data_IF_973456563997
#
_entry.id   IF_973456563997
#
_cell.length_a   1.000
_cell.length_b   1.000
_cell.length_c   1.000
_cell.angle_alpha   90.00
_cell.angle_beta   90.00
_cell.angle_gamma   90.00
#
_symmetry.space_group_name_H-M   'P 1'
#
loop_
_entity.id
_entity.type
_entity.pdbx_description
1 polymer ?
#
# COMPACT_ATOMS: atom_id res chain seq x y z
N UNK A 1 9.30 -8.61 -21.49
CA UNK A 1 8.07 -9.15 -20.52
C UNK A 1 8.86 -9.02 -18.95
N UNK A 2 9.57 -9.25 -18.10
CA UNK A 2 10.02 -9.03 -17.07
C UNK A 2 9.46 -7.92 -16.54
N UNK A 3 9.97 -6.66 -17.34
CA UNK A 3 9.48 -4.91 -16.53
C UNK A 3 7.51 -5.20 -16.06
N UNK A 4 6.75 -5.73 -17.20
CA UNK A 4 5.43 -5.77 -16.70
C UNK A 4 5.19 -7.10 -15.31
N UNK A 5 5.91 -7.81 -15.68
CA UNK A 5 5.40 -8.84 -14.35
C UNK A 5 5.89 -8.23 -13.39
N UNK A 6 7.03 -7.56 -13.18
CA UNK A 6 7.86 -6.57 -11.72
C UNK A 6 6.58 -5.26 -11.29
N UNK A 7 5.83 -4.75 -12.45
CA UNK A 7 5.04 -4.38 -11.89
C UNK A 7 3.59 -4.38 -11.67
N UNK A 8 3.31 -5.83 -12.02
CA UNK A 8 2.12 -6.76 -11.78
C UNK A 8 2.11 -7.42 -10.73
N UNK A 9 3.51 -7.88 -9.69
CA UNK A 9 3.41 -7.84 -8.69
C UNK A 9 3.43 -6.63 -7.80
N UNK A 10 4.49 -5.40 -8.04
CA UNK A 10 4.39 -4.68 -7.08
C UNK A 10 2.30 -3.90 -6.78
N UNK A 11 2.02 -4.56 -7.96
CA UNK A 11 0.52 -4.01 -7.78
C UNK A 11 0.03 -4.90 -7.11
N UNK A 12 0.22 -6.25 -7.10
CA UNK A 12 -0.47 -7.31 -6.41
C UNK A 12 -0.23 -6.93 -4.85
N UNK A 13 1.33 -6.85 -4.67
CA UNK A 13 1.59 -6.43 -3.14
C UNK A 13 0.87 -5.27 -2.66
N UNK A 14 1.15 -4.05 -3.14
CA UNK A 14 0.18 -3.04 -2.79
C UNK A 14 -1.28 -3.51 -2.50
N UNK A 15 -2.25 -4.12 -3.20
CA UNK A 15 -3.33 -4.45 -2.91
C UNK A 15 -3.66 -5.16 -1.40
N UNK A 16 -2.73 -6.22 -1.48
CA UNK A 16 -2.55 -7.06 0.02
C UNK A 16 -2.34 -6.13 1.07
N UNK A 17 -1.14 -5.31 1.17
CA UNK A 17 -1.21 -4.54 2.13
C UNK A 17 -2.06 -3.27 2.58
N UNK A 18 -3.13 -3.16 1.44
CA UNK A 18 -4.35 -1.86 1.86
C UNK A 18 -5.30 -2.81 2.14
N UNK A 19 -5.60 -4.15 2.03
CA UNK A 19 -6.22 -5.32 2.20
C UNK A 19 -6.16 -5.42 3.88
N UNK A 20 -4.77 -5.87 3.91
CA UNK A 20 -4.53 -5.91 5.25
C UNK A 20 -4.97 -4.94 6.51
N UNK A 21 -4.73 -3.29 5.73
CA UNK A 21 -5.24 -2.22 6.15
C UNK A 21 -6.31 -1.97 7.06
N UNK A 22 -7.18 -1.95 5.66
CA UNK A 22 -8.55 -2.56 5.67
C UNK A 22 -9.42 -3.28 7.01
N UNK A 23 -8.43 -4.39 6.69
CA UNK A 23 -9.23 -5.51 7.73
C UNK A 23 -8.81 -5.45 9.47
N UNK A 24 -7.53 -4.32 9.38
CA UNK A 24 -7.31 -3.97 10.49
C UNK A 24 -8.11 -2.92 11.06
N UNK A 25 -8.49 -2.00 9.97
CA UNK A 25 -9.17 -0.86 10.63
C UNK A 25 -11.11 -1.46 10.58
N UNK A 26 -11.06 -2.15 9.81
CA UNK A 26 -12.92 -3.01 10.16
C UNK A 26 -12.88 -3.69 11.24
N UNK A 27 -11.76 -4.18 11.63
CA UNK A 27 -11.68 -4.97 13.36
C UNK A 27 -11.90 -3.95 14.18
N UNK A 28 -11.55 -2.54 14.03
CA UNK A 28 -11.59 -1.26 15.20
C UNK A 28 -12.75 -0.35 14.80
N UNK A 29 -14.10 -1.41 14.79
CA UNK A 29 -15.67 -1.01 14.53
C UNK A 29 -15.65 0.97 14.03
N UNK A 30 -14.65 1.69 14.86
CA UNK A 30 -14.75 3.17 15.54
C UNK A 30 -13.66 4.18 14.18
N UNK A 31 -12.92 3.02 13.28
CA UNK A 31 -11.40 3.98 13.28
C UNK A 31 -11.26 4.70 11.89
N UNK A 32 -12.47 3.98 11.08
CA UNK A 32 -12.23 4.04 9.72
C UNK A 32 -12.41 5.49 8.69
N UNK A 33 -11.17 6.90 9.55
CA UNK A 33 -11.27 7.79 8.81
C UNK A 33 -9.80 7.71 7.37
N UNK A 34 -10.73 8.38 6.46
CA UNK A 34 -10.22 8.71 5.55
C UNK A 34 -8.24 9.31 5.24
N UNK A 35 -8.10 9.92 6.70
CA UNK A 35 -7.23 10.51 6.86
C UNK A 35 -5.65 9.64 7.36
N UNK A 36 -6.87 8.58 8.00
CA UNK A 36 -5.62 7.41 9.14
C UNK A 36 -5.70 6.27 7.41
N UNK A 37 -6.14 6.04 6.84
CA UNK A 37 -5.97 5.08 6.05
C UNK A 37 -5.05 5.82 5.01
N UNK A 38 -4.85 6.71 4.76
CA UNK A 38 -3.94 7.71 3.82
C UNK A 38 -2.74 7.93 4.64
N UNK A 39 -2.58 7.67 5.59
CA UNK A 39 -1.19 7.74 6.67
C UNK A 39 -0.74 6.36 6.57
N UNK A 40 -1.41 5.47 6.77
CA UNK A 40 -1.23 3.88 6.88
C UNK A 40 -0.39 3.64 5.62
N UNK A 41 -1.22 3.76 4.80
CA UNK A 41 -0.75 4.02 3.04
C UNK A 41 0.58 4.61 2.86
N UNK A 42 0.74 5.68 3.07
CA UNK A 42 2.38 6.45 3.30
C UNK A 42 3.24 5.77 3.83
N UNK A 43 3.09 5.65 5.85
CA UNK A 43 4.10 5.12 6.14
C UNK A 43 4.48 3.33 5.24
N UNK A 44 3.50 2.82 5.18
CA UNK A 44 3.91 1.52 4.21
C UNK A 44 4.63 1.86 3.28
N UNK A 45 4.37 2.62 2.26
CA UNK A 45 5.69 2.95 0.95
C UNK A 45 6.46 3.60 1.59
N UNK A 46 6.91 4.18 2.83
CA UNK A 46 8.44 5.22 3.37
C UNK A 46 9.00 3.16 3.94
N UNK A 47 8.64 2.75 4.48
CA UNK A 47 8.70 1.32 4.99
C UNK A 47 9.67 0.52 3.72
N UNK A 48 8.94 0.28 2.78
CA UNK A 48 9.24 -0.49 1.82
C UNK A 48 10.18 -0.38 1.05
N UNK A 49 10.16 1.33 1.02
CA UNK A 49 11.40 2.55 0.27
C UNK A 49 12.47 1.73 1.01
N UNK A 50 12.85 1.89 2.59
CA UNK A 50 13.68 1.61 3.16
C UNK A 50 14.34 0.12 3.14
N UNK A 51 13.29 -0.91 2.66
CA UNK A 51 13.75 -2.20 2.52
C UNK A 51 13.57 -3.12 0.81
N UNK A 52 13.47 -2.40 0.41
CA UNK A 52 12.72 -3.00 -1.13
C UNK A 52 13.98 -2.95 -2.21
N UNK A 53 14.15 -4.05 -2.70
CA UNK A 53 14.43 -4.73 -3.92
C UNK A 53 13.57 -4.37 -5.44
N UNK A 54 12.41 -3.74 -5.22
CA UNK A 54 12.20 -3.24 -6.01
C UNK A 54 10.83 -2.07 -6.13
N UNK A 55 11.39 -1.01 -6.41
CA UNK A 55 11.04 0.55 -6.43
C UNK A 55 9.54 0.61 -6.83
N UNK A 56 9.08 -0.43 -7.34
CA UNK A 56 7.74 -0.02 -8.35
C UNK A 56 6.09 0.11 -6.83
N UNK A 57 7.14 -0.92 -5.54
CA UNK A 57 5.86 -1.06 -4.56
C UNK A 57 5.94 0.27 -3.65
N UNK A 58 6.80 0.93 -3.36
CA UNK A 58 6.88 1.96 -2.97
C UNK A 58 5.63 3.25 -3.66
N UNK A 59 6.22 2.70 -5.18
CA UNK A 59 5.22 4.14 -6.18
C UNK A 59 3.58 3.66 -5.85
N UNK A 60 3.01 2.38 -5.88
CA UNK A 60 2.36 1.73 -5.85
C UNK A 60 1.24 1.99 -4.73
N UNK A 61 1.64 1.68 -3.73
CA UNK A 61 1.21 2.34 -2.52
C UNK A 61 0.91 3.72 -2.31
N UNK A 62 1.80 4.66 -2.62
CA UNK A 62 1.54 5.92 -2.74
C UNK A 62 0.33 6.68 -3.44
N UNK A 63 -0.04 5.98 -5.05
CA UNK A 63 -0.93 6.04 -5.89
C UNK A 63 -1.82 5.82 -5.53
N UNK A 64 -2.06 4.70 -4.67
CA UNK A 64 -3.20 4.09 -3.80
C UNK A 64 -3.69 5.21 -2.83
N UNK A 65 -3.16 5.74 -1.81
CA UNK A 65 -3.07 6.82 -0.86
C UNK A 65 -3.88 8.25 -1.75
N UNK A 66 -3.62 8.51 -2.66
CA UNK A 66 -3.62 9.50 -3.93
C UNK A 66 -5.18 9.13 -4.03
N UNK A 67 -5.62 8.12 -4.67
CA UNK A 67 -6.80 8.03 -5.14
C UNK A 67 -8.16 7.73 -3.94
N UNK A 68 -8.06 8.00 -2.28
CA UNK A 68 -8.57 7.30 -1.67
C UNK A 68 -9.13 8.98 -1.35
#
# INVERSE_FOLDING_TARGET
MEVKQQELEARIVAIEHTLQVIVNCLSDRQSLDRGKLVNLLGAAADEAKGNASNAGIPAALRRLAEQL
#
